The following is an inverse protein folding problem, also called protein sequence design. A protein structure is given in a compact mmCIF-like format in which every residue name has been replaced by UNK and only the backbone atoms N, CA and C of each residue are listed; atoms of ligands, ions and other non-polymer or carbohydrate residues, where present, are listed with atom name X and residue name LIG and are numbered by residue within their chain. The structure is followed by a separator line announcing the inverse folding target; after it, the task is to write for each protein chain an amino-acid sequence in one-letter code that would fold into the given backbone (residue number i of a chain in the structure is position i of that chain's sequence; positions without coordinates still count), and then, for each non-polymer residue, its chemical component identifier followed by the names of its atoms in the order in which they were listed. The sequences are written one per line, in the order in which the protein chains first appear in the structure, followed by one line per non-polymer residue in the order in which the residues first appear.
data_IF_305717629528
#
_entry.id   IF_305717629528
#
_cell.length_a   1.000
_cell.length_b   1.000
_cell.length_c   1.000
_cell.angle_alpha   90.00
_cell.angle_beta   90.00
_cell.angle_gamma   90.00
#
_symmetry.space_group_name_H-M   'P 1'
#
loop_
_entity.id
_entity.type
_entity.pdbx_description
1 polymer ?
#
# COMPACT_ATOMS: atom_id res chain seq x y z
N UNK A 1 -3.66 23.42 16.17
CA UNK A 1 -3.24 22.06 16.97
C UNK A 1 -4.53 21.20 16.99
N UNK A 2 -4.64 20.26 16.72
CA UNK A 2 -5.85 19.60 16.73
C UNK A 2 -5.07 17.97 16.44
N UNK A 3 -4.87 17.32 18.05
CA UNK A 3 -4.46 16.10 17.71
C UNK A 3 -6.03 15.38 17.80
N UNK A 4 -6.22 14.77 16.53
CA UNK A 4 -7.43 13.88 17.05
C UNK A 4 -7.67 11.95 17.48
N UNK A 5 -8.25 12.57 18.91
CA UNK A 5 -7.66 11.90 19.89
C UNK A 5 -8.42 9.82 19.19
N UNK A 6 -9.05 9.67 18.00
CA UNK A 6 -9.76 8.43 18.05
C UNK A 6 -9.20 7.35 16.93
N UNK A 7 -7.97 7.45 17.38
CA UNK A 7 -7.64 6.22 16.80
C UNK A 7 -6.54 5.06 17.87
N UNK A 8 -6.84 5.25 18.45
CA UNK A 8 -6.30 4.15 19.71
C UNK A 8 -7.64 3.22 19.60
N UNK A 9 -6.94 1.59 18.88
CA UNK A 9 -8.04 0.78 19.24
C UNK A 9 -8.59 0.33 17.55
N UNK A 10 -8.92 1.38 16.61
CA UNK A 10 -9.32 0.81 15.48
C UNK A 10 -8.28 0.09 14.55
N UNK A 11 -7.42 -0.50 14.29
CA UNK A 11 -6.39 -1.54 13.60
C UNK A 11 -6.18 -2.21 14.09
N UNK A 12 -5.68 -3.31 13.63
CA UNK A 12 -5.23 -4.51 14.37
C UNK A 12 -4.33 -5.12 12.99
N UNK A 13 -3.21 -5.53 13.34
CA UNK A 13 -2.60 -6.37 12.83
C UNK A 13 -2.90 -7.94 12.57
N UNK A 14 -3.16 -8.24 10.91
CA UNK A 14 -3.42 -9.84 11.01
C UNK A 14 -2.57 -9.96 9.42
N UNK A 15 -2.25 -11.30 10.53
CA UNK A 15 -1.07 -11.88 8.71
C UNK A 15 -0.87 -11.07 8.07
N UNK A 16 0.37 -10.33 8.60
CA UNK A 16 1.58 -9.16 8.32
C UNK A 16 0.47 -7.85 7.54
N UNK A 17 -1.09 -7.65 7.80
CA UNK A 17 -1.26 -6.57 6.96
C UNK A 17 -2.01 -6.10 8.28
N UNK A 18 -2.29 -4.68 8.18
CA UNK A 18 -3.28 -3.29 8.96
C UNK A 18 -4.18 -3.89 8.71
N UNK A 19 -5.53 -3.90 9.59
CA UNK A 19 -6.88 -4.25 9.15
C UNK A 19 -7.36 -3.77 10.03
N UNK A 20 -8.89 -3.42 9.55
CA UNK A 20 -10.33 -2.93 10.46
C UNK A 20 -10.79 -3.62 10.89
N UNK A 21 -10.91 -3.99 12.02
CA UNK A 21 -10.98 -5.74 12.50
C UNK A 21 -13.02 -5.35 12.17
N UNK A 22 -13.31 -4.27 12.47
CA UNK A 22 -15.39 -4.10 12.30
C UNK A 22 -15.32 -4.25 10.44
N UNK A 23 -14.58 -4.08 9.90
CA UNK A 23 -14.68 -4.52 8.55
C UNK A 23 -14.25 -5.83 7.83
N UNK A 24 -13.35 -6.74 8.95
CA UNK A 24 -12.82 -7.52 8.48
C UNK A 24 -14.17 -8.48 9.02
N UNK A 25 -14.94 -8.32 10.74
CA UNK A 25 -15.68 -8.90 11.00
C UNK A 25 -17.17 -8.92 9.83
N UNK A 26 -17.53 -7.64 9.53
CA UNK A 26 -18.59 -7.67 8.46
C UNK A 26 -18.43 -8.41 7.42
N UNK A 27 -16.98 -8.44 6.32
CA UNK A 27 -16.51 -8.91 5.44
C UNK A 27 -16.95 -10.66 5.60
N UNK A 28 -16.51 -11.16 6.06
CA UNK A 28 -16.80 -12.28 6.65
C UNK A 28 -17.92 -12.61 7.48
N UNK A 29 -18.74 -11.60 7.93
CA UNK A 29 -20.23 -12.50 7.71
C UNK A 29 -21.00 -12.68 6.67
N UNK A 30 -20.98 -11.57 5.83
CA UNK A 30 -21.65 -11.21 4.27
C UNK A 30 -21.05 -12.47 3.51
N UNK A 31 -19.74 -13.12 3.51
CA UNK A 31 -19.64 -13.84 2.45
C UNK A 31 -20.18 -15.45 3.32
N UNK A 32 -19.99 -15.56 4.42
CA UNK A 32 -20.83 -16.80 5.11
C UNK A 32 -22.00 -16.80 4.41
N UNK A 33 -23.03 -15.80 5.13
CA UNK A 33 -24.31 -15.31 4.53
C UNK A 33 -24.34 -15.55 2.82
N UNK A 34 -24.15 -15.41 2.12
CA UNK A 34 -23.98 -15.19 0.80
C UNK A 34 -23.35 -16.63 0.33
N UNK A 35 -22.61 -17.28 1.08
CA UNK A 35 -22.06 -18.82 0.07
C UNK A 35 -23.55 -19.63 1.07
N UNK A 36 -24.28 -19.86 1.98
CA UNK A 36 -24.54 -20.56 2.62
C UNK A 36 -26.13 -20.13 2.05
N UNK A 37 -26.64 -18.80 1.33
CA UNK A 37 -27.94 -18.33 0.67
C UNK A 37 -27.57 -19.47 -0.91
N UNK A 38 -26.39 -19.07 -1.14
CA UNK A 38 -26.11 -19.92 -2.97
C UNK A 38 -26.35 -21.46 -2.62
N UNK A 39 -25.58 -21.72 -1.60
CA UNK A 39 -25.58 -23.41 -1.15
C UNK A 39 -26.97 -23.61 -1.10
N UNK A 40 -28.07 -23.54 -0.23
CA UNK A 40 -29.65 -23.90 -0.27
C UNK A 40 -30.09 -23.26 -1.02
N UNK A 41 -30.16 -22.23 -2.18
CA UNK A 41 -30.46 -22.08 -3.44
C UNK A 41 -30.40 -23.26 -4.20
N UNK A 42 -28.72 -23.71 -4.62
CA UNK A 42 -28.51 -24.82 -5.25
C UNK A 42 -29.09 -26.18 -4.56
N UNK A 43 -29.19 -26.35 -3.50
CA UNK A 43 -29.52 -27.54 -3.22
C UNK A 43 -31.04 -27.62 -3.22
N UNK A 44 -31.69 -27.00 -2.74
CA UNK A 44 -33.11 -26.67 -3.30
C UNK A 44 -33.81 -26.72 -4.63
N UNK A 45 -32.97 -25.70 -5.91
CA UNK A 45 -32.83 -25.97 -7.22
C UNK A 45 -32.67 -27.62 -8.00
N UNK A 46 -31.51 -28.36 -7.35
CA UNK A 46 -30.86 -29.25 -8.14
C UNK A 46 -31.30 -30.43 -7.48
N UNK A 47 -32.00 -30.31 -6.37
CA UNK A 47 -32.96 -31.62 -5.68
C UNK A 47 -34.19 -31.73 -6.39
N UNK A 48 -34.69 -30.76 -6.99
CA UNK A 48 -36.10 -30.82 -7.90
C UNK A 48 -36.16 -31.69 -8.91
N UNK A 49 -34.86 -31.34 -9.61
CA UNK A 49 -34.63 -32.32 -10.67
C UNK A 49 -34.45 -33.96 -10.52
N UNK A 50 -35.62 -34.26 -11.09
CA UNK A 50 -35.83 -35.85 -10.90
C UNK A 50 -34.81 -36.79 -11.48
N UNK A 51 -34.19 -36.05 -12.32
CA UNK A 51 -33.11 -37.08 -13.47
C UNK A 51 -31.65 -37.15 -12.52
N UNK A 52 -31.18 -36.64 -11.45
CA UNK A 52 -30.45 -36.63 -10.52
C UNK A 52 -30.50 -37.42 -10.00
N UNK A 53 -28.97 -37.67 -9.19
CA UNK A 53 -29.22 -38.84 -7.89
C UNK A 53 -29.08 -37.53 -7.08
N UNK A 54 -29.72 -37.66 -5.67
CA UNK A 54 -29.63 -36.52 -4.56
C UNK A 54 -27.86 -37.06 -3.96
N UNK A 55 -27.09 -37.96 -4.52
CA UNK A 55 -25.12 -37.48 -3.85
C UNK A 55 -24.54 -36.55 -4.65
N UNK A 56 -24.99 -36.71 -6.15
CA UNK A 56 -24.98 -35.66 -7.18
C UNK A 56 -25.13 -34.32 -6.98
N UNK A 57 -26.24 -34.26 -6.34
CA UNK A 57 -27.15 -33.20 -6.43
C UNK A 57 -26.57 -32.30 -4.74
N UNK A 58 -25.94 -32.92 -3.88
CA UNK A 58 -24.99 -32.47 -2.99
C UNK A 58 -23.70 -31.37 -3.07
N UNK A 59 -22.98 -32.61 -4.17
CA UNK A 59 -21.51 -32.48 -4.46
C UNK A 59 -21.97 -30.82 -5.43
N UNK A 60 -23.12 -30.91 -6.41
CA UNK A 60 -22.97 -29.59 -7.51
C UNK A 60 -23.82 -28.40 -6.66
N UNK A 61 -24.28 -28.79 -5.60
CA UNK A 61 -25.06 -28.02 -4.37
C UNK A 61 -23.69 -27.05 -4.09
N UNK A 62 -22.24 -27.77 -3.33
CA UNK A 62 -21.25 -27.02 -3.09
C UNK A 62 -20.80 -26.12 -4.30
N UNK A 63 -20.12 -26.47 -5.47
CA UNK A 63 -19.91 -25.78 -6.59
C UNK A 63 -20.61 -24.49 -6.77
N UNK A 64 -22.29 -24.42 -6.46
CA UNK A 64 -23.19 -23.10 -6.63
C UNK A 64 -22.63 -22.36 -4.84
N UNK A 65 -22.24 -23.07 -4.20
CA UNK A 65 -21.99 -22.31 -2.63
C UNK A 65 -20.95 -21.12 -2.81
N UNK A 66 -19.83 -21.76 -3.66
CA UNK A 66 -18.60 -21.28 -3.91
C UNK A 66 -18.59 -19.90 -5.16
N UNK A 67 -19.68 -20.37 -6.12
CA UNK A 67 -20.13 -18.77 -6.54
C UNK A 67 -20.52 -17.37 -5.83
N UNK A 68 -21.06 -18.07 -4.29
CA UNK A 68 -21.35 -17.33 -3.51
C UNK A 68 -20.12 -16.77 -3.03
N UNK A 69 -19.19 -17.26 -2.75
CA UNK A 69 -18.25 -16.86 -2.18
C UNK A 69 -17.53 -15.82 -2.68
N UNK A 70 -17.24 -15.73 -4.48
CA UNK A 70 -16.50 -14.58 -5.02
C UNK A 70 -17.89 -13.35 -5.35
N UNK A 71 -18.95 -13.56 -5.08
CA UNK A 71 -19.59 -12.65 -5.18
C UNK A 71 -19.60 -11.92 -3.81
N UNK A 72 -19.41 -12.56 -2.74
CA UNK A 72 -19.45 -11.96 -1.81
C UNK A 72 -17.95 -11.25 -1.66
N UNK A 73 -16.54 -12.10 -2.00
CA UNK A 73 -15.82 -10.95 -2.26
C UNK A 73 -15.21 -10.23 -3.14
N UNK A 74 -16.31 -10.18 -4.16
CA UNK A 74 -16.93 -8.79 -4.72
C UNK A 74 -17.53 -7.59 -4.38
N UNK A 75 -18.71 -8.06 -3.82
CA UNK A 75 -19.47 -7.05 -2.59
C UNK A 75 -18.56 -6.25 -1.96
N UNK A 76 -17.41 -7.18 -1.03
CA UNK A 76 -16.56 -6.64 -0.04
C UNK A 76 -15.51 -5.59 -0.84
N UNK A 77 -15.38 -6.20 -1.71
CA UNK A 77 -14.26 -5.08 -2.41
C UNK A 77 -14.83 -3.71 -2.57
N UNK A 78 -15.99 -4.14 -3.29
CA UNK A 78 -16.78 -2.98 -3.96
C UNK A 78 -16.95 -1.80 -2.70
N UNK A 79 -17.45 -2.33 -1.42
CA UNK A 79 -18.03 -1.66 -0.11
C UNK A 79 -16.33 -1.38 0.88
N UNK A 80 -15.70 -2.08 0.72
CA UNK A 80 -14.56 -1.58 1.30
C UNK A 80 -12.97 -1.29 0.21
N UNK A 81 -13.03 -0.02 0.06
CA UNK A 81 -12.07 0.85 -0.88
C UNK A 81 -10.82 0.57 -0.19
N UNK A 82 -9.95 0.17 -1.02
CA UNK A 82 -8.65 0.73 -0.64
C UNK A 82 -8.49 2.10 0.08
N UNK A 83 -7.78 1.53 1.47
CA UNK A 83 -7.27 2.84 2.06
C UNK A 83 -6.13 3.38 2.28
N UNK A 84 -5.42 2.54 1.54
CA UNK A 84 -4.08 2.96 1.15
C UNK A 84 -4.08 3.71 -0.11
N UNK A 85 -4.12 5.33 0.86
CA UNK A 85 -3.54 6.38 -0.01
C UNK A 85 -1.85 5.95 -0.52
N UNK A 86 -1.44 5.28 -1.46
CA UNK A 86 -0.09 5.61 -1.98
C UNK A 86 0.34 6.79 -2.47
N UNK A 87 0.33 7.67 -1.82
CA UNK A 87 1.22 9.00 -2.05
C UNK A 87 2.44 8.25 -2.99
N UNK A 88 2.95 7.61 -4.17
CA UNK A 88 3.42 8.27 -4.91
C UNK A 88 3.82 9.52 -5.39
N UNK A 89 3.61 10.63 -5.24
CA UNK A 89 3.49 11.96 -5.59
C UNK A 89 5.20 12.10 -5.28
N UNK A 90 6.16 12.04 -6.15
CA UNK A 90 7.14 12.48 -6.33
C UNK A 90 7.40 13.79 -6.38
N UNK A 91 6.35 14.57 -5.78
CA UNK A 91 6.40 16.32 -6.07
C UNK A 91 7.24 16.79 -5.20
N UNK A 92 8.17 17.15 -5.80
CA UNK A 92 9.28 18.32 -5.41
C UNK A 92 9.45 18.33 -3.87
N UNK A 93 9.48 17.43 -3.06
CA UNK A 93 9.71 17.68 -1.42
C UNK A 93 10.76 18.77 -1.54
N UNK A 94 11.09 20.03 -1.15
CA UNK A 94 11.44 20.64 -0.77
C UNK A 94 12.69 20.69 0.26
N UNK A 95 13.83 20.28 -0.16
CA UNK A 95 14.61 19.19 0.54
C UNK A 95 14.91 19.78 1.87
N UNK A 96 14.64 21.43 2.08
CA UNK A 96 14.41 22.01 3.01
C UNK A 96 13.65 21.78 4.18
N UNK A 97 12.55 20.97 3.86
CA UNK A 97 11.20 20.58 4.40
C UNK A 97 11.45 19.16 5.17
N UNK A 98 12.07 18.39 4.37
CA UNK A 98 12.57 16.67 3.86
C UNK A 98 14.05 16.64 5.49
N UNK A 99 14.64 17.77 5.63
CA UNK A 99 16.08 18.03 6.51
C UNK A 99 14.90 18.61 7.64
N UNK A 100 14.21 19.64 7.39
CA UNK A 100 13.67 19.83 8.79
C UNK A 100 12.82 18.30 9.84
N UNK A 101 11.83 17.86 9.09
CA UNK A 101 11.43 16.73 9.22
C UNK A 101 12.23 15.65 9.91
N UNK A 102 13.50 15.63 9.17
CA UNK A 102 14.37 14.77 10.15
C UNK A 102 15.03 15.55 10.80
N UNK A 103 14.80 16.95 11.49
CA UNK A 103 15.57 17.47 12.85
C UNK A 103 16.74 17.96 12.00
N UNK A 104 17.24 18.09 10.76
CA UNK A 104 18.81 18.20 10.65
C UNK A 104 18.26 20.16 9.87
N UNK A 105 19.58 20.89 9.85
CA UNK A 105 19.92 21.63 9.02
C UNK A 105 20.43 21.60 7.29
N UNK A 106 20.27 22.75 6.47
CA UNK A 106 20.78 22.33 5.18
C UNK A 106 22.27 22.78 5.28
N UNK A 107 23.06 23.58 6.30
CA UNK A 107 23.77 23.33 6.45
C UNK A 107 24.86 22.69 7.63
N UNK A 108 24.41 22.10 8.27
CA UNK A 108 24.65 20.72 9.12
C UNK A 108 24.77 19.40 7.81
N UNK A 109 23.64 19.54 7.28
CA UNK A 109 24.04 18.20 5.72
C UNK A 109 24.75 18.79 4.55
N UNK A 110 24.92 19.66 4.48
CA UNK A 110 26.19 20.28 3.62
C UNK A 110 27.44 20.10 3.81
N UNK A 111 27.59 20.16 5.63
CA UNK A 111 28.80 19.71 6.11
C UNK A 111 28.73 18.23 6.28
N UNK A 112 28.19 17.76 7.02
CA UNK A 112 28.15 16.38 6.73
C UNK A 112 28.26 15.37 5.61
N UNK A 113 27.93 15.84 4.48
CA UNK A 113 28.26 15.93 3.27
C UNK A 113 29.85 15.75 2.47
N UNK A 114 30.12 16.50 2.77
CA UNK A 114 32.13 17.44 2.67
C UNK A 114 32.84 16.08 3.49
N UNK A 115 32.64 15.29 4.86
CA UNK A 115 33.27 14.68 5.51
C UNK A 115 32.85 12.81 5.04
N UNK A 116 31.98 12.89 4.21
CA UNK A 116 31.26 11.20 3.60
C UNK A 116 32.32 10.72 2.66
N UNK A 117 32.08 9.64 2.42
CA UNK A 117 33.47 8.88 2.26
C UNK A 117 33.18 9.14 0.24
N UNK A 118 33.77 8.62 -0.60
CA UNK A 118 33.94 8.20 -2.10
C UNK A 118 33.26 7.39 -2.24
N UNK A 119 32.50 6.05 -1.13
CA UNK A 119 31.86 5.08 -1.94
C UNK A 119 30.05 5.12 -1.60
N UNK A 120 30.46 5.95 0.10
CA UNK A 120 28.26 6.64 -0.05
C UNK A 120 28.13 7.65 -0.70
N UNK A 121 29.03 8.57 -1.63
CA UNK A 121 28.46 8.70 -2.60
C UNK A 121 28.37 8.34 -3.75
N UNK A 122 28.76 7.35 -4.30
CA UNK A 122 28.77 6.37 -5.26
C UNK A 122 27.74 5.84 -5.04
N UNK A 123 27.00 5.67 -3.55
CA UNK A 123 25.65 4.61 -3.37
C UNK A 123 24.83 5.38 -3.69
N UNK A 124 24.84 7.10 -3.17
CA UNK A 124 23.91 7.75 -2.86
C UNK A 124 23.61 8.46 -4.52
N UNK A 125 24.70 8.51 -5.38
CA UNK A 125 24.59 8.67 -6.98
C UNK A 125 23.92 7.33 -7.17
N UNK A 126 24.02 6.25 -7.39
CA UNK A 126 23.36 4.76 -7.81
C UNK A 126 21.97 4.92 -7.14
N UNK A 127 21.49 5.50 -6.41
CA UNK A 127 20.03 6.04 -5.31
C UNK A 127 19.64 6.87 -6.58
N UNK A 128 19.84 7.79 -6.97
CA UNK A 128 19.39 8.94 -7.85
C UNK A 128 19.08 10.26 -6.67
N UNK A 129 19.76 9.94 -5.32
CA UNK A 129 19.85 10.75 -4.43
C UNK A 129 20.52 12.66 -4.70
N UNK A 130 20.66 12.88 -5.93
CA UNK A 130 20.56 14.07 -6.61
C UNK A 130 20.28 15.61 -5.93
N UNK A 131 19.20 15.41 -5.45
CA UNK A 131 18.42 16.33 -4.66
C UNK A 131 19.80 16.47 -2.97
N UNK A 132 20.20 15.61 -2.91
CA UNK A 132 21.48 16.14 -1.65
C UNK A 132 22.09 16.25 -2.28
N UNK A 133 22.79 15.51 -2.93
CA UNK A 133 24.28 15.86 -3.77
C UNK A 133 24.44 17.15 -4.58
N UNK A 134 23.76 18.13 -4.53
CA UNK A 134 23.30 19.09 -4.61
C UNK A 134 23.89 20.45 -3.62
N UNK A 135 23.46 19.46 -2.27
CA UNK A 135 24.23 20.36 -1.43
C UNK A 135 25.68 20.43 -1.45
N UNK A 136 26.82 19.59 -1.83
CA UNK A 136 27.47 19.56 -1.70
C UNK A 136 28.62 20.67 -1.92
N UNK A 137 29.35 21.55 -1.34
CA UNK A 137 30.41 22.36 -1.57
C UNK A 137 30.78 22.39 -2.26
N UNK A 138 30.88 23.41 -3.31
CA UNK A 138 32.41 23.51 -4.42
C UNK A 138 33.09 22.97 -4.24
N UNK A 139 33.98 23.26 -2.65
CA UNK A 139 35.09 23.28 -2.58
C UNK A 139 35.50 21.60 -2.41
N UNK A 140 34.54 20.55 -2.22
CA UNK A 140 35.08 19.63 -1.88
C UNK A 140 35.47 18.65 -3.09
N UNK A 141 36.66 17.45 -2.73
CA UNK A 141 36.78 16.59 -4.12
C UNK A 141 35.55 16.08 -4.76
N UNK A 142 34.73 15.83 -3.95
CA UNK A 142 33.48 14.88 -4.12
C UNK A 142 31.95 15.99 -4.65
N UNK A 143 32.41 16.96 -4.89
CA UNK A 143 31.95 17.60 -5.88
C UNK A 143 31.76 17.66 -7.51
N UNK A 144 30.29 17.64 -7.71
CA UNK A 144 30.21 17.44 -9.26
C UNK A 144 28.84 18.58 -9.84
N UNK A 145 29.78 19.46 -10.49
CA UNK A 145 28.79 20.31 -11.10
C UNK A 145 27.18 19.42 -12.08
N UNK A 146 27.33 17.85 -12.64
CA UNK A 146 26.18 17.25 -13.35
C UNK A 146 25.24 17.80 -11.94
N UNK A 147 25.62 17.67 -11.09
CA UNK A 147 24.40 17.07 -9.44
C UNK A 147 23.10 18.69 -9.36
N UNK A 148 23.99 19.38 -9.94
CA UNK A 148 22.93 20.45 -10.51
C UNK A 148 21.99 20.57 -11.55
N UNK A 149 22.48 20.13 -12.45
CA UNK A 149 21.57 19.58 -13.73
C UNK A 149 21.05 18.63 -13.91
N UNK A 150 20.93 17.36 -13.15
CA UNK A 150 20.56 16.15 -12.62
C UNK A 150 19.25 16.41 -12.06
N UNK A 151 19.08 17.71 -10.98
CA UNK A 151 17.91 18.04 -10.42
C UNK A 151 17.02 18.46 -11.80
N UNK A 152 17.37 19.42 -12.28
CA UNK A 152 16.43 20.43 -13.47
C UNK A 152 16.02 19.32 -14.61
N UNK A 153 17.26 18.17 -14.87
CA UNK A 153 17.02 17.78 -16.02
C UNK A 153 15.59 16.21 -15.49
N UNK A 154 15.06 16.14 -14.73
CA UNK A 154 14.04 15.38 -13.80
C UNK A 154 12.62 15.97 -14.14
N UNK A 155 12.53 18.01 -13.75
CA UNK A 155 11.67 18.55 -13.25
C UNK A 155 10.35 18.90 -15.10
N UNK A 156 11.25 18.39 -16.51
CA UNK A 156 10.84 18.50 -17.68
C UNK A 156 10.11 17.53 -18.39
N UNK A 157 9.68 16.09 -17.99
CA UNK A 157 9.14 15.26 -18.56
C UNK A 157 7.93 14.82 -18.24
#
# INVERSE_FOLDING_TARGET
MGKSKDHVGKYMFVWGDTVVLKELAISAVICVILTMVFYLAGRTGLLQIQSLDPALAKGYSLLVGIVGTFLGAAICAKTFKPKRKIMVEFQSENIEDILKAAGMTMEEESEALRHVSKEVIREMENLELYSLLSLIPEDCDNFKPEYRQKIHGKEGN
#
